data_IF_501170970011
#
_entry.id   IF_501170970011
#
_cell.length_a   1.000
_cell.length_b   1.000
_cell.length_c   1.000
_cell.angle_alpha   90.00
_cell.angle_beta   90.00
_cell.angle_gamma   90.00
#
_symmetry.space_group_name_H-M   'P 1'
#
loop_
_entity.id
_entity.type
_entity.pdbx_description
1 polymer ?
#
# COMPACT_ATOMS: atom_id res chain seq x y z
N UNK A 1 -17.59 -5.54 14.17
CA UNK A 1 -16.70 -5.93 13.82
C UNK A 1 -15.61 -5.28 13.30
N UNK A 2 -14.60 -5.29 14.46
CA UNK A 2 -13.59 -3.86 14.84
C UNK A 2 -12.68 -4.34 13.47
N UNK A 3 -12.39 -3.25 12.56
CA UNK A 3 -11.74 -3.24 11.56
C UNK A 3 -10.38 -2.02 11.70
N UNK A 4 -9.15 -2.78 10.83
CA UNK A 4 -7.99 -2.20 10.23
C UNK A 4 -8.16 -2.16 9.16
N UNK A 5 -7.21 -0.82 8.69
CA UNK A 5 -6.23 -0.91 7.54
C UNK A 5 -5.28 -0.33 7.63
N UNK A 6 -4.01 -0.90 7.44
CA UNK A 6 -2.50 -0.29 7.81
C UNK A 6 -2.02 0.05 6.21
N UNK A 7 -1.18 1.33 6.22
CA UNK A 7 -0.70 1.57 4.92
C UNK A 7 0.99 1.43 5.39
N UNK A 8 1.45 0.31 4.41
CA UNK A 8 3.10 0.55 4.84
C UNK A 8 3.13 1.45 3.99
N UNK A 9 4.50 2.46 4.41
CA UNK A 9 5.18 3.34 3.99
C UNK A 9 6.42 3.70 4.27
N UNK A 10 7.21 4.23 3.16
CA UNK A 10 8.61 4.41 3.78
C UNK A 10 8.30 6.10 4.05
N UNK A 11 9.35 7.07 4.39
CA UNK A 11 9.74 8.51 4.34
C UNK A 11 10.32 8.65 2.68
N UNK A 12 9.66 9.91 2.04
CA UNK A 12 9.88 10.47 1.15
C UNK A 12 11.37 10.83 1.11
N UNK A 13 12.16 9.95 0.95
CA UNK A 13 13.56 9.98 0.44
C UNK A 13 14.15 10.40 -0.60
N UNK A 14 14.70 11.37 -1.62
CA UNK A 14 14.94 11.14 -2.72
C UNK A 14 16.22 10.35 -2.19
N UNK A 15 16.56 9.25 -3.93
CA UNK A 15 17.09 8.07 -4.55
C UNK A 15 16.82 6.78 -3.41
N UNK A 16 15.48 6.99 -2.85
CA UNK A 16 15.54 5.77 -1.88
C UNK A 16 13.85 5.23 -2.22
N UNK A 17 13.01 6.27 -2.42
CA UNK A 17 11.62 5.76 -3.13
C UNK A 17 11.59 5.99 -4.69
N UNK A 18 10.51 5.24 -5.31
CA UNK A 18 10.58 5.32 -6.99
C UNK A 18 11.05 5.21 -7.54
N UNK A 19 12.75 5.02 -7.24
CA UNK A 19 13.59 4.64 -8.05
C UNK A 19 13.31 4.37 -9.03
N UNK A 20 12.57 3.80 -9.67
CA UNK A 20 11.92 3.24 -11.09
C UNK A 20 11.62 3.97 -11.96
N UNK A 21 10.74 5.23 -11.29
CA UNK A 21 11.08 6.38 -12.14
C UNK A 21 11.95 7.51 -11.93
N UNK A 22 12.83 6.97 -11.95
CA UNK A 22 14.39 8.20 -12.18
C UNK A 22 14.80 8.34 -13.45
N UNK A 23 14.31 7.22 -14.40
CA UNK A 23 14.69 7.17 -15.72
C UNK A 23 13.97 9.17 -16.16
N UNK A 24 12.76 9.14 -15.66
CA UNK A 24 12.22 10.04 -16.26
C UNK A 24 12.07 11.49 -15.43
N UNK A 25 12.44 10.94 -13.95
CA UNK A 25 11.76 12.16 -12.98
C UNK A 25 13.53 12.33 -11.77
N UNK A 26 14.03 13.89 -11.68
CA UNK A 26 14.78 13.64 -10.42
C UNK A 26 14.78 12.58 -9.49
N UNK A 27 15.75 12.21 -8.59
CA UNK A 27 15.39 11.78 -7.61
C UNK A 27 14.54 12.60 -6.29
N UNK A 28 14.52 14.14 -6.38
CA UNK A 28 13.59 14.60 -5.58
C UNK A 28 12.21 15.02 -6.15
N UNK A 29 12.02 14.89 -7.27
CA UNK A 29 10.80 14.47 -8.05
C UNK A 29 9.95 13.50 -8.09
N UNK A 30 10.55 12.39 -7.72
CA UNK A 30 10.25 11.10 -7.69
C UNK A 30 10.23 10.98 -5.77
N UNK A 31 10.71 11.89 -5.14
CA UNK A 31 10.46 11.22 -4.02
C UNK A 31 9.06 12.48 -3.38
N UNK A 32 8.98 13.53 -3.83
CA UNK A 32 8.17 14.59 -3.72
C UNK A 32 6.91 13.69 -4.82
N UNK A 33 6.56 13.31 -5.89
CA UNK A 33 5.75 11.84 -6.41
C UNK A 33 5.09 10.77 -4.98
N UNK A 34 6.46 10.29 -5.02
CA UNK A 34 5.99 9.59 -3.57
C UNK A 34 5.36 10.38 -2.44
N UNK A 35 5.74 11.39 -1.91
CA UNK A 35 4.78 11.80 -0.75
C UNK A 35 3.34 12.80 -1.47
N UNK A 36 3.24 12.54 -2.90
CA UNK A 36 1.88 12.68 -2.71
C UNK A 36 0.97 12.08 -2.66
N UNK A 37 1.93 10.87 -3.37
CA UNK A 37 1.10 9.21 -3.19
C UNK A 37 0.78 9.44 -1.86
N UNK A 38 1.75 8.98 -1.28
CA UNK A 38 1.41 8.54 0.23
C UNK A 38 0.31 9.57 0.74
N UNK A 39 0.43 10.81 0.44
CA UNK A 39 -1.02 11.36 1.27
C UNK A 39 -2.20 11.42 0.65
N UNK A 40 -2.10 11.25 -0.98
CA UNK A 40 -3.51 10.81 -1.35
C UNK A 40 -4.10 9.58 -0.75
N UNK A 41 -3.22 8.33 -0.45
CA UNK A 41 -3.89 7.36 -0.30
C UNK A 41 -4.38 7.48 1.32
N UNK A 42 -4.06 8.55 2.19
CA UNK A 42 -3.83 8.49 3.21
C UNK A 42 -5.21 9.11 3.61
N UNK A 43 -5.32 10.38 2.70
CA UNK A 43 -6.52 11.26 2.71
C UNK A 43 -7.87 10.19 2.11
N UNK A 44 -7.41 9.33 1.29
CA UNK A 44 -8.86 8.70 1.07
C UNK A 44 -9.30 7.61 2.17
N UNK A 45 -8.37 7.24 2.86
CA UNK A 45 -9.04 6.80 3.92
C UNK A 45 -9.30 7.59 4.86
N UNK A 46 -9.80 8.89 5.18
CA UNK A 46 -10.30 9.68 5.92
C UNK A 46 -11.65 9.39 5.62
N UNK A 47 -12.28 9.52 7.20
CA UNK A 47 -13.74 9.43 7.29
C UNK A 47 -14.50 7.99 7.04
N UNK A 48 -13.77 6.97 6.38
CA UNK A 48 -13.56 5.28 6.36
C UNK A 48 -13.98 4.92 7.69
N UNK A 49 -15.04 3.70 8.29
CA UNK A 49 -14.77 3.19 9.51
C UNK A 49 -14.37 2.54 9.95
N UNK A 50 -12.79 1.89 9.73
CA UNK A 50 -11.96 0.99 10.38
C UNK A 50 -10.86 1.78 10.77
N UNK A 51 -10.27 1.28 12.05
CA UNK A 51 -9.12 2.01 11.86
C UNK A 51 -8.08 2.02 11.33
N UNK A 52 -7.19 3.21 10.87
CA UNK A 52 -6.33 3.60 9.80
C UNK A 52 -5.00 3.88 10.76
N UNK A 53 -4.02 3.22 10.43
CA UNK A 53 -2.50 2.55 10.99
C UNK A 53 -1.58 2.94 9.55
N UNK A 54 -0.78 3.28 10.11
CA UNK A 54 0.30 3.54 9.12
C UNK A 54 2.09 2.41 10.31
N UNK A 55 2.24 1.57 8.92
CA UNK A 55 3.50 1.20 9.06
C UNK A 55 4.57 1.45 8.59
N UNK A 56 5.79 1.82 8.74
CA UNK A 56 6.59 2.77 8.32
C UNK A 56 7.81 1.91 8.24
N UNK A 57 8.47 1.90 7.00
CA UNK A 57 9.66 1.18 6.90
C UNK A 57 11.17 2.21 7.75
N UNK A 58 12.02 1.49 8.69
CA UNK A 58 12.79 2.24 9.62
C UNK A 58 13.88 2.86 8.89
N UNK A 59 14.06 4.08 8.76
CA UNK A 59 15.29 4.72 8.25
C UNK A 59 15.00 6.49 9.03
N UNK A 60 16.78 6.78 8.49
CA UNK A 60 17.04 7.80 9.85
C UNK A 60 15.67 9.09 9.42
N UNK A 61 15.49 9.71 10.43
CA UNK A 61 14.00 10.51 10.94
C UNK A 61 13.30 10.22 10.07
N UNK A 62 12.72 8.70 10.00
CA UNK A 62 11.31 8.64 9.20
C UNK A 62 10.69 8.30 10.56
N UNK A 63 10.87 8.23 11.55
CA UNK A 63 9.68 8.32 12.74
C UNK A 63 9.21 9.90 13.17
N UNK A 64 10.11 10.54 12.46
CA UNK A 64 9.80 11.85 13.11
C UNK A 64 8.76 12.57 11.81
N UNK A 65 9.50 12.24 10.37
CA UNK A 65 8.49 12.47 9.42
C UNK A 65 6.68 11.97 9.54
N UNK A 66 7.07 10.66 9.84
CA UNK A 66 5.49 10.29 10.58
C UNK A 66 4.65 10.58 12.05
N UNK A 67 5.61 11.48 12.12
CA UNK A 67 4.84 12.14 13.36
C UNK A 67 4.45 13.67 13.08
N UNK A 68 5.17 14.16 12.44
CA UNK A 68 4.90 15.46 12.43
C UNK A 68 3.83 15.49 11.11
N UNK A 69 3.65 14.63 9.96
CA UNK A 69 2.91 14.17 8.76
C UNK A 69 1.44 13.44 8.77
N UNK A 70 1.83 12.68 10.04
CA UNK A 70 0.64 12.17 10.33
C UNK A 70 0.12 11.93 12.17
N UNK A 71 0.42 12.51 12.75
CA UNK A 71 -0.18 13.06 13.97
C UNK A 71 -1.00 12.16 14.47
N UNK A 72 -2.43 12.43 13.90
CA UNK A 72 -4.01 11.39 14.15
C UNK A 72 -3.33 10.13 14.40
N UNK A 73 -2.99 10.15 13.60
CA UNK A 73 -2.99 8.50 13.14
C UNK A 73 -2.04 7.17 14.07
N UNK A 74 -2.06 6.36 14.47
CA UNK A 74 -1.35 5.30 14.97
C UNK A 74 -0.03 5.04 14.00
N UNK A 75 1.06 5.10 14.59
CA UNK A 75 2.15 4.72 13.47
C UNK A 75 3.59 4.25 14.20
N UNK A 76 3.70 2.94 13.64
CA UNK A 76 4.51 2.28 14.18
C UNK A 76 5.65 1.96 12.88
N UNK A 77 6.86 1.53 13.81
CA UNK A 77 8.16 1.02 12.50
C UNK A 77 7.95 -0.26 12.33
N UNK A 78 7.85 -0.73 11.12
CA UNK A 78 7.84 -2.46 10.05
C UNK A 78 8.94 -2.93 10.94
N UNK A 79 8.82 -4.18 11.35
CA UNK A 79 10.01 -5.35 11.74
C UNK A 79 11.09 -5.45 10.84
N UNK A 80 12.00 -5.73 10.97
CA UNK A 80 12.75 -5.81 10.10
C UNK A 80 13.08 -7.64 9.31
N UNK A 81 13.59 -7.98 8.45
CA UNK A 81 13.23 -9.02 7.55
C UNK A 81 12.21 -8.83 6.03
N UNK A 82 11.76 -9.66 5.92
CA UNK A 82 11.54 -9.80 3.80
C UNK A 82 10.04 -9.18 4.12
N UNK A 83 9.04 -8.70 3.32
CA UNK A 83 7.93 -8.40 3.14
C UNK A 83 7.17 -9.40 3.85
N UNK A 84 7.36 -10.42 4.14
CA UNK A 84 6.34 -11.55 4.27
C UNK A 84 6.13 -11.62 5.82
N UNK A 85 7.51 -11.43 6.05
CA UNK A 85 7.43 -11.71 7.94
C UNK A 85 6.78 -10.28 8.32
N UNK A 86 7.09 -8.82 7.71
CA UNK A 86 6.47 -7.60 7.95
C UNK A 86 5.24 -7.51 8.11
N UNK A 87 4.38 -8.34 6.89
CA UNK A 87 3.32 -8.46 6.75
C UNK A 87 2.46 -9.35 7.99
N UNK A 88 3.30 -10.85 8.24
CA UNK A 88 2.81 -11.31 9.34
C UNK A 88 2.93 -10.87 10.52
N UNK A 89 4.00 -9.91 11.11
CA UNK A 89 3.77 -9.15 12.04
C UNK A 89 3.01 -7.91 12.41
N UNK A 90 2.62 -7.30 11.54
CA UNK A 90 1.45 -6.38 11.55
C UNK A 90 0.28 -7.15 11.52
N UNK A 91 -0.09 -8.24 10.98
CA UNK A 91 -1.45 -9.00 11.61
C UNK A 91 -1.43 -9.19 12.57
N UNK A 92 -0.19 -10.29 13.14
CA UNK A 92 -0.32 -10.34 14.09
C UNK A 92 -0.35 -9.27 15.69
N UNK A 93 0.45 -8.14 15.46
CA UNK A 93 -0.54 -7.10 16.37
C UNK A 93 -1.69 -6.54 16.34
N UNK A 94 -2.57 -6.59 15.28
CA UNK A 94 -3.48 -6.33 15.04
C UNK A 94 -4.30 -7.19 15.95
N UNK A 95 -4.32 -8.19 15.80
CA UNK A 95 -5.04 -9.70 16.28
C UNK A 95 -4.76 -9.66 17.63
N UNK A 96 -3.83 -8.81 18.24
CA UNK A 96 -3.72 -8.83 19.76
C UNK A 96 -4.35 -7.89 19.97
N UNK A 97 -4.12 -6.58 19.11
CA UNK A 97 -4.95 -4.83 19.67
C UNK A 97 -6.69 -5.49 19.21
N UNK A 98 -7.19 -6.80 19.05
CA UNK A 98 -8.38 -6.91 19.03
C UNK A 98 -9.32 -6.78 17.61
N UNK A 99 -8.58 -6.28 16.87
CA UNK A 99 -9.46 -6.37 15.89
C UNK A 99 -9.38 -7.65 15.03
N UNK A 100 -11.12 -7.57 14.63
CA UNK A 100 -11.60 -9.36 13.92
C UNK A 100 -11.38 -9.48 12.49
N UNK A 101 -10.98 -8.30 11.57
CA UNK A 101 -10.64 -8.12 10.04
C UNK A 101 -9.37 -7.19 9.92
N UNK A 102 -8.41 -7.41 9.45
CA UNK A 102 -7.58 -6.39 8.86
C UNK A 102 -7.17 -6.07 7.32
N UNK A 103 -6.78 -5.51 7.36
CA UNK A 103 -5.86 -5.36 5.50
C UNK A 103 -4.53 -4.52 5.43
N UNK A 104 -4.08 -4.71 4.83
CA UNK A 104 -2.61 -3.61 4.52
C UNK A 104 -2.56 -3.56 3.08
N UNK A 105 -2.44 -2.07 2.81
CA UNK A 105 -2.54 -1.61 1.60
C UNK A 105 -0.63 -0.74 1.41
N UNK A 106 -0.39 -1.08 0.40
CA UNK A 106 1.05 -0.17 0.04
C UNK A 106 0.70 1.27 -0.12
N UNK A 107 1.46 2.20 -0.91
CA UNK A 107 1.34 3.70 -1.05
C UNK A 107 1.18 3.52 -2.75
N UNK A 108 1.51 2.72 -3.64
CA UNK A 108 1.37 2.26 -5.12
C UNK A 108 0.12 2.83 -5.76
N UNK A 109 -1.04 2.73 -5.47
CA UNK A 109 -2.13 2.93 -5.88
C UNK A 109 -2.37 4.25 -5.17
N UNK A 110 -2.07 5.02 -5.76
CA UNK A 110 -2.89 6.46 -5.23
C UNK A 110 -4.31 6.50 -5.54
N UNK A 111 -4.77 6.29 -6.33
CA UNK A 111 -6.13 6.56 -7.43
C UNK A 111 -7.26 5.07 -7.21
N UNK A 112 -6.20 4.54 -6.18
CA UNK A 112 -7.74 2.90 -5.65
C UNK A 112 -8.94 3.60 -5.07
N UNK A 113 -9.74 3.21 -5.77
CA UNK A 113 -11.13 3.02 -5.09
C UNK A 113 -11.36 2.80 -3.48
N UNK A 114 -12.19 3.44 -2.95
CA UNK A 114 -12.57 3.20 -1.60
C UNK A 114 -13.25 2.20 -1.21
N UNK A 115 -14.50 2.11 -2.50
CA UNK A 115 -15.05 0.99 -2.60
C UNK A 115 -14.56 -0.65 -2.32
N UNK A 116 -12.89 -0.29 -3.18
CA UNK A 116 -12.45 -1.84 -2.95
C UNK A 116 -11.72 -2.37 -1.92
N UNK A 117 -11.51 -1.32 -0.81
CA UNK A 117 -11.10 -1.54 0.36
C UNK A 117 -12.25 -1.72 1.13
N UNK A 118 -13.44 -1.46 1.70
CA UNK A 118 -14.85 -1.64 1.94
C UNK A 118 -15.05 -3.02 1.74
N UNK A 119 -15.24 -3.17 0.18
CA UNK A 119 -15.17 -4.56 -0.08
C UNK A 119 -14.27 -5.65 -0.05
N UNK A 120 -13.15 -5.33 0.65
CA UNK A 120 -11.99 -5.93 0.87
C UNK A 120 -12.68 -6.81 2.73
N UNK A 121 -12.78 -5.62 3.35
CA UNK A 121 -13.40 -5.88 4.85
C UNK A 121 -14.49 -6.57 4.67
N UNK A 122 -15.62 -6.26 4.24
CA UNK A 122 -16.80 -6.38 3.89
C UNK A 122 -16.89 -8.65 3.60
N UNK A 123 -15.72 -8.91 2.75
CA UNK A 123 -15.45 -9.94 2.51
C UNK A 123 -15.27 -11.07 3.36
N UNK A 124 -13.84 -10.30 4.12
CA UNK A 124 -13.38 -11.17 5.25
C UNK A 124 -14.28 -11.44 6.00
N UNK A 125 -15.60 -11.05 6.46
CA UNK A 125 -16.45 -11.41 7.22
C UNK A 125 -17.26 -13.06 6.97
N UNK A 126 -16.62 -13.66 5.60
CA UNK A 126 -17.30 -14.73 4.93
C UNK A 126 -15.74 -15.72 4.58
N UNK A 127 -15.00 -14.72 4.08
CA UNK A 127 -13.60 -15.63 3.29
C UNK A 127 -12.79 -15.05 4.41
N UNK A 128 -11.28 -16.67 4.54
CA UNK A 128 -10.39 -15.98 5.56
C UNK A 128 -9.39 -15.06 5.21
N UNK A 129 -9.18 -14.89 3.63
CA UNK A 129 -8.39 -13.99 3.41
C UNK A 129 -9.01 -12.91 1.85
N UNK A 130 -8.74 -11.70 1.60
CA UNK A 130 -8.68 -11.58 0.49
C UNK A 130 -7.56 -10.55 -0.11
N UNK A 131 -7.50 -10.33 -1.70
CA UNK A 131 -6.53 -10.29 -2.24
C UNK A 131 -6.84 -9.28 -3.29
N UNK A 132 -6.29 -7.80 -3.37
CA UNK A 132 -6.44 -6.96 -4.63
C UNK A 132 -5.62 -7.10 -5.47
N UNK A 133 -5.84 -7.69 -6.62
CA UNK A 133 -4.82 -8.05 -7.64
C UNK A 133 -4.06 -6.80 -8.46
N UNK A 134 -2.98 -6.51 -8.43
CA UNK A 134 -1.97 -5.24 -9.74
C UNK A 134 -1.96 -6.50 -10.95
N UNK A 135 -1.72 -5.37 -12.09
CA UNK A 135 -1.91 -6.03 -13.10
C UNK A 135 -0.49 -6.76 -13.34
N UNK A 136 0.84 -6.70 -12.46
CA UNK A 136 1.91 -6.95 -12.51
C UNK A 136 2.23 -8.45 -12.19
N UNK A 137 0.93 -9.26 -11.64
CA UNK A 137 1.12 -10.25 -10.56
C UNK A 137 1.30 -9.93 -8.96
N UNK A 138 1.78 -9.39 -8.72
CA UNK A 138 1.71 -8.89 -7.15
C UNK A 138 -0.22 -8.42 -6.90
N UNK A 139 -0.01 -8.02 -5.64
CA UNK A 139 -1.75 -7.62 -5.05
C UNK A 139 -1.26 -6.06 -4.18
N UNK A 140 -2.41 -4.96 -4.18
CA UNK A 140 -1.94 -3.86 -3.81
C UNK A 140 -3.02 -3.67 -2.27
N UNK A 141 -3.43 -5.27 -1.86
CA UNK A 141 -4.02 -4.84 -1.05
C UNK A 141 -4.07 -6.66 -0.50
N UNK A 142 -3.57 -6.94 0.45
CA UNK A 142 -3.62 -8.19 1.37
C UNK A 142 -4.68 -8.24 2.50
N UNK A 143 -5.71 -8.75 2.80
CA UNK A 143 -6.67 -8.53 3.85
C UNK A 143 -6.64 -9.81 4.65
N UNK A 144 -6.64 -10.66 6.29
CA UNK A 144 -6.91 -11.57 6.76
C UNK A 144 -8.33 -11.07 7.61
N UNK A 145 -9.20 -12.46 7.99
CA UNK A 145 -9.80 -12.47 8.69
C UNK A 145 -8.88 -12.91 10.08
N UNK A 146 -9.54 -12.69 11.27
CA UNK A 146 -8.48 -12.90 12.83
C UNK A 146 -8.89 -14.62 12.79
N UNK A 147 -10.00 -15.03 12.67
CA UNK A 147 -10.39 -16.54 13.15
C UNK A 147 -9.54 -17.63 12.13
N UNK A 148 -8.77 -17.13 11.28
CA UNK A 148 -7.90 -17.67 10.07
C UNK A 148 -6.25 -17.55 10.77
N UNK A 149 -6.56 -16.85 11.83
CA UNK A 149 -4.84 -16.39 12.16
C UNK A 149 -4.54 -18.23 13.60
N UNK A 150 -3.13 -18.00 13.82
CA UNK A 150 -2.07 -17.51 13.03
C UNK A 150 -2.29 -18.87 11.37
N UNK A 151 -3.34 -19.92 11.25
CA UNK A 151 -2.78 -20.32 9.91
C UNK A 151 -2.97 -19.29 8.98
N UNK A 152 -3.37 -18.83 8.62
CA UNK A 152 -3.37 -17.37 7.74
C UNK A 152 -2.02 -17.21 7.30
N UNK A 153 -0.91 -17.24 8.48
CA UNK A 153 0.38 -16.77 8.22
C UNK A 153 1.47 -17.11 6.62
N UNK A 154 0.86 -18.98 6.65
CA UNK A 154 1.19 -19.48 5.76
C UNK A 154 1.36 -19.06 4.42
N UNK A 155 0.12 -18.06 4.30
CA UNK A 155 0.07 -17.33 2.64
C UNK A 155 1.31 -15.51 2.86
N UNK A 156 2.32 -15.76 3.44
CA UNK A 156 3.67 -15.08 3.24
C UNK A 156 4.86 -15.99 2.94
N UNK A 157 4.64 -16.92 3.67
CA UNK A 157 5.59 -18.03 3.13
C UNK A 157 6.49 -18.47 2.02
N UNK A 158 7.29 -18.10 1.32
CA UNK A 158 8.17 -18.44 0.68
C UNK A 158 7.45 -18.15 -0.86
N UNK A 159 7.14 -16.43 -0.47
CA UNK A 159 6.62 -16.03 -1.61
C UNK A 159 7.69 -15.73 -2.56
N UNK A 160 7.97 -15.48 -3.92
CA UNK A 160 8.76 -14.90 -4.11
C UNK A 160 8.53 -13.36 -4.73
N UNK A 161 8.50 -12.38 -3.68
CA UNK A 161 8.32 -10.85 -3.46
C UNK A 161 9.33 -10.10 -4.80
N UNK A 162 8.56 -9.47 -5.04
CA UNK A 162 8.87 -8.53 -6.67
C UNK A 162 9.17 -9.34 -7.17
N UNK A 163 8.06 -10.24 -8.13
CA UNK A 163 8.24 -11.21 -8.69
C UNK A 163 6.60 -10.95 -9.20
N UNK A 164 6.35 -11.43 -10.62
CA UNK A 164 5.20 -11.73 -11.08
C UNK A 164 4.55 -13.13 -10.63
N UNK A 165 4.67 -13.43 -9.70
CA UNK A 165 4.55 -14.69 -9.10
C UNK A 165 4.04 -14.67 -8.14
N UNK A 166 3.93 -13.07 -7.25
CA UNK A 166 3.48 -13.22 -5.90
C UNK A 166 2.14 -13.68 -5.77
N UNK A 167 1.27 -12.78 -6.31
CA UNK A 167 -0.06 -13.35 -6.17
C UNK A 167 -0.50 -14.97 -6.62
N UNK A 168 -0.06 -15.49 -7.52
CA UNK A 168 0.17 -17.06 -8.32
C UNK A 168 0.34 -18.02 -6.74
N UNK A 169 1.61 -17.66 -6.64
CA UNK A 169 2.14 -18.22 -5.03
C UNK A 169 1.47 -17.92 -4.31
N UNK A 170 0.99 -16.72 -3.46
CA UNK A 170 -0.05 -16.66 -2.44
C UNK A 170 -1.34 -17.91 -2.09
N UNK A 171 -1.90 -17.60 -3.91
CA UNK A 171 -3.37 -18.26 -4.04
C UNK A 171 -2.92 -19.91 -3.80
N UNK A 172 -1.72 -20.58 -4.30
CA UNK A 172 -1.55 -21.84 -4.50
C UNK A 172 -1.64 -22.08 -2.86
N UNK A 173 -0.96 -21.27 -1.81
CA UNK A 173 -1.24 -21.67 -0.87
C UNK A 173 -2.35 -21.45 -0.04
N UNK A 174 -2.95 -20.46 -0.46
CA UNK A 174 -4.21 -20.91 0.41
C UNK A 174 -4.79 -22.07 -0.06
N UNK A 175 -5.14 -22.19 -1.55
CA UNK A 175 -5.75 -23.43 -1.81
C UNK A 175 -4.91 -24.73 -0.80
N UNK A 176 -3.40 -24.88 -0.64
CA UNK A 176 -2.93 -26.47 0.05
C UNK A 176 -3.08 -26.00 1.05
N UNK A 177 -3.14 -24.75 2.27
CA UNK A 177 -4.04 -24.82 3.47
C UNK A 177 -5.40 -24.89 3.79
N UNK A 178 -6.23 -25.23 2.66
CA UNK A 178 -7.80 -24.61 2.49
C UNK A 178 -8.40 -23.69 3.00
N UNK A 179 -7.88 -22.47 3.13
CA UNK A 179 -8.05 -20.85 3.15
C UNK A 179 -8.78 -20.79 1.99
N UNK A 180 -9.70 -19.93 2.35
CA UNK A 180 -11.21 -19.27 1.63
C UNK A 180 -10.82 -18.18 1.55
N UNK A 181 -10.89 -17.62 0.31
CA UNK A 181 -10.26 -16.42 -0.26
C UNK A 181 -11.42 -15.72 -0.90
N UNK A 182 -10.87 -14.23 -1.37
CA UNK A 182 -11.86 -13.03 -2.39
C UNK A 182 -10.51 -12.65 -2.91
N UNK A 183 -10.77 -12.80 -4.54
CA UNK A 183 -10.25 -11.98 -5.31
C UNK A 183 -11.00 -10.68 -5.83
N UNK A 184 -10.77 -9.49 -5.12
CA UNK A 184 -11.66 -7.96 -5.90
C UNK A 184 -11.27 -7.86 -6.77
N UNK A 185 -11.83 -6.67 -8.06
CA UNK A 185 -11.17 -6.31 -8.81
C UNK A 185 -10.02 -5.79 -9.05
N UNK A 186 -8.87 -5.61 -10.21
CA UNK A 186 -7.74 -5.61 -10.19
C UNK A 186 -7.50 -4.37 -10.35
N UNK A 187 -6.19 -3.62 -9.90
CA UNK A 187 -5.96 -2.08 -9.95
C UNK A 187 -4.86 -1.72 -9.97
N UNK A 188 -4.08 -1.18 -10.14
CA UNK A 188 -2.89 -0.64 -10.87
C UNK A 188 -1.94 0.08 -9.95
N UNK A 189 -0.52 0.40 -10.04
CA UNK A 189 0.63 0.75 -9.35
C UNK A 189 0.90 1.58 -10.56
N UNK A 190 1.80 3.29 -9.81
CA UNK A 190 2.59 3.57 -10.55
C UNK A 190 4.21 3.67 -10.06
N UNK A 191 5.06 2.76 -10.96
CA UNK A 191 5.96 1.91 -10.47
C UNK A 191 6.87 2.25 -11.91
N UNK A 192 6.28 2.03 -12.76
CA UNK A 192 7.16 2.47 -13.93
C UNK A 192 6.64 4.10 -14.81
N UNK A 193 8.26 4.23 -15.77
CA UNK A 193 7.80 5.89 -16.08
C UNK A 193 5.69 5.62 -16.89
N UNK A 194 5.67 4.64 -17.53
CA UNK A 194 4.73 4.69 -18.36
C UNK A 194 3.92 4.92 -17.60
N UNK A 195 3.33 4.69 -16.10
CA UNK A 195 2.81 4.54 -15.46
C UNK A 195 1.72 6.23 -15.00
N UNK A 196 2.67 7.16 -15.53
CA UNK A 196 2.58 8.47 -14.98
C UNK A 196 1.71 8.66 -16.13
N UNK A 197 1.17 8.90 -17.02
CA UNK A 197 0.38 9.00 -17.93
C UNK A 197 -1.06 8.44 -17.37
N UNK A 198 -1.20 7.59 -16.84
CA UNK A 198 -2.51 7.29 -16.57
C UNK A 198 -2.87 7.85 -14.82
N UNK A 199 -1.71 7.71 -14.24
CA UNK A 199 -1.72 8.37 -13.30
C UNK A 199 -2.06 9.95 -12.86
N UNK A 200 -2.20 10.69 -13.83
CA UNK A 200 -2.12 11.74 -14.44
C UNK A 200 -3.78 11.87 -14.66
N UNK A 201 -3.56 11.63 -15.37
CA UNK A 201 -5.43 11.29 -16.24
C UNK A 201 -6.39 10.85 -14.95
N UNK A 202 -5.73 9.95 -14.14
CA UNK A 202 -6.59 9.25 -12.70
C UNK A 202 -6.38 10.06 -12.07
N UNK A 203 -5.83 11.41 -11.81
CA UNK A 203 -5.24 12.03 -10.43
C UNK A 203 -6.88 12.99 -10.38
N UNK A 204 -7.59 12.66 -9.11
CA UNK A 204 -8.60 13.58 -8.38
C UNK A 204 -8.42 15.15 -8.65
N UNK A 205 -9.28 15.79 -9.10
CA UNK A 205 -8.75 17.05 -8.62
C UNK A 205 -8.77 18.04 -7.61
N UNK A 206 -7.78 18.54 -7.55
CA UNK A 206 -7.10 19.25 -5.78
C UNK A 206 -6.47 18.24 -5.21
N UNK A 207 -6.21 16.84 -5.71
CA UNK A 207 -5.25 15.78 -4.84
C UNK A 207 -3.44 16.25 -4.81
N UNK A 208 -3.26 15.41 -4.12
CA UNK A 208 -1.85 16.27 -3.63
C UNK A 208 -0.86 15.69 -5.29
N UNK A 209 -1.22 14.68 -5.81
CA UNK A 209 -0.51 13.97 -6.98
C UNK A 209 -1.33 14.78 -8.22
N UNK A 210 -1.89 15.19 -8.23
CA UNK A 210 -2.85 16.40 -9.49
C UNK A 210 -1.84 17.70 -9.06
N UNK A 211 -1.56 18.42 -7.87
CA UNK A 211 -1.06 19.36 -7.71
C UNK A 211 0.34 19.05 -8.53
N UNK A 212 1.17 17.73 -7.84
CA UNK A 212 2.48 17.48 -8.61
C UNK A 212 2.61 17.58 -9.94
N UNK A 213 1.48 16.92 -10.71
CA UNK A 213 1.56 17.47 -12.23
C UNK A 213 1.48 18.36 -12.53
N UNK A 214 0.53 19.08 -11.99
CA UNK A 214 0.52 20.74 -12.21
C UNK A 214 1.83 21.45 -11.78
N UNK A 215 2.28 21.21 -11.10
CA UNK A 215 4.13 22.16 -10.27
C UNK A 215 4.92 21.60 -11.59
N UNK A 216 5.10 20.46 -12.08
CA UNK A 216 6.32 19.44 -13.04
C UNK A 216 5.41 20.01 -14.20
N UNK A 217 4.22 20.22 -14.92
CA UNK A 217 3.75 20.76 -16.28
C UNK A 217 4.57 22.64 -16.15
N UNK A 218 4.52 23.50 -15.30
CA UNK A 218 4.92 24.89 -15.34
C UNK A 218 6.59 24.92 -14.76
N UNK A 219 7.55 23.34 -14.47
CA UNK A 219 8.49 24.21 -14.36
C UNK A 219 9.24 24.12 -15.94
N UNK A 220 9.99 25.37 -15.85
CA UNK A 220 10.57 25.31 -16.94
C UNK A 220 11.85 24.34 -17.48
N UNK A 221 11.62 24.21 -19.08
CA UNK A 221 12.29 23.13 -19.80
C UNK A 221 13.67 23.49 -19.44
N UNK A 222 14.61 22.63 -19.41
CA UNK A 222 15.88 22.71 -19.66
C UNK A 222 16.21 23.27 -20.58
N UNK A 223 15.86 23.40 -21.87
CA UNK A 223 15.90 23.94 -23.08
C UNK A 223 15.30 25.31 -22.74
N UNK A 224 14.69 25.83 -22.39
CA UNK A 224 14.38 27.57 -22.02
C UNK A 224 15.28 28.43 -21.37
N UNK A 225 16.79 27.91 -21.28
CA UNK A 225 17.48 28.47 -20.37
C UNK A 225 18.72 28.54 -21.70
#
# INVERSE_FOLDING_TARGET
MKAAIVVFAKAPQPGHVKTRLQPELSAEEAALFYEASLCDVVRRLEGISPEIRIAYDPAPSAAEYFASQFSLLRREPQVTGDLGERLAASFDALFRDGFETAAIIGTDSPTLPVEYLDSALAALSEVDAAFGPTADGGYYLVGLARRSWPASRTLFHGIPWSTEDVLRTSLLRADQTQLSYRLLPAWYDIDKPTDLVRAERDAAPGSHLARWFQARKRAPSPDDA
#
